data_IF_872327487759
#
_entry.id   IF_872327487759
#
_cell.length_a   1.000
_cell.length_b   1.000
_cell.length_c   1.000
_cell.angle_alpha   90.00
_cell.angle_beta   90.00
_cell.angle_gamma   90.00
#
_symmetry.space_group_name_H-M   'P 1'
#
loop_
_entity.id
_entity.type
_entity.pdbx_description
1 polymer ?
#
# COMPACT_ATOMS: atom_id res chain seq x y z
N UNK A 1 14.67 18.71 -3.55
CA UNK A 1 14.24 18.15 -2.74
C UNK A 1 13.29 16.41 -2.65
N UNK A 2 14.12 14.96 -3.43
CA UNK A 2 13.51 13.95 -3.52
C UNK A 2 14.29 13.00 -2.70
N UNK A 3 14.68 13.06 -1.80
CA UNK A 3 15.55 12.13 -0.57
C UNK A 3 15.00 12.23 0.18
N UNK A 4 13.94 13.20 0.91
CA UNK A 4 13.99 13.32 2.34
C UNK A 4 12.21 12.60 2.57
N UNK A 5 11.89 12.78 1.58
CA UNK A 5 10.45 12.01 1.28
C UNK A 5 10.05 10.85 1.10
N UNK A 6 11.39 10.08 0.46
CA UNK A 6 11.22 8.66 0.37
C UNK A 6 11.81 8.13 2.02
N UNK A 7 12.67 8.82 2.53
CA UNK A 7 13.57 8.61 3.65
C UNK A 7 12.13 8.32 4.77
N UNK A 8 11.14 9.19 4.91
CA UNK A 8 10.02 9.49 5.61
C UNK A 8 9.19 8.59 5.41
N UNK A 9 8.96 8.56 3.93
CA UNK A 9 7.86 7.39 3.70
C UNK A 9 8.04 5.97 3.96
N UNK A 10 9.83 5.57 3.81
CA UNK A 10 10.46 4.21 4.06
C UNK A 10 10.22 4.22 5.81
N UNK A 11 10.58 5.06 6.60
CA UNK A 11 10.59 5.16 8.13
C UNK A 11 8.79 5.12 8.50
N UNK A 12 7.61 5.74 8.10
CA UNK A 12 6.62 5.34 8.60
C UNK A 12 5.90 3.68 8.17
N UNK A 13 6.10 3.70 6.98
CA UNK A 13 6.07 2.37 6.48
C UNK A 13 6.52 0.71 7.29
N UNK A 14 8.06 1.51 7.63
CA UNK A 14 8.98 0.56 8.04
C UNK A 14 8.23 0.26 9.75
N UNK A 15 7.90 1.58 10.57
CA UNK A 15 7.42 1.27 11.45
C UNK A 15 5.90 0.58 11.57
N UNK A 16 5.31 0.98 10.77
CA UNK A 16 4.19 -0.11 10.35
C UNK A 16 4.22 -1.73 10.63
N UNK A 17 5.20 -2.05 9.70
CA UNK A 17 5.70 -3.05 9.20
C UNK A 17 6.33 -3.96 10.61
N UNK A 18 6.95 -2.97 11.05
CA UNK A 18 7.71 -3.40 12.13
C UNK A 18 6.61 -4.07 13.52
N UNK A 19 5.46 -3.31 13.71
CA UNK A 19 4.59 -3.41 14.32
C UNK A 19 3.14 -4.64 14.21
N UNK A 20 3.21 -5.11 12.66
CA UNK A 20 2.39 -6.10 12.22
C UNK A 20 3.66 -7.38 12.15
N UNK A 21 4.99 -7.49 12.48
CA UNK A 21 6.03 -8.78 12.31
C UNK A 21 6.13 -8.82 13.95
N UNK A 22 5.94 -7.39 14.71
CA UNK A 22 5.59 -8.01 15.93
C UNK A 22 4.75 -8.84 16.68
N UNK A 23 3.10 -8.41 15.36
CA UNK A 23 1.98 -9.45 16.34
C UNK A 23 2.18 -10.38 15.57
N UNK A 24 2.74 -10.87 14.12
CA UNK A 24 3.05 -11.82 13.83
C UNK A 24 4.13 -12.83 14.54
N UNK A 25 5.21 -12.41 15.24
CA UNK A 25 6.01 -13.08 16.27
C UNK A 25 5.31 -13.78 17.64
N UNK A 26 4.16 -12.79 17.98
CA UNK A 26 3.57 -13.96 18.97
C UNK A 26 2.76 -15.29 18.45
N UNK A 27 2.98 -16.25 18.55
CA UNK A 27 3.06 -18.13 17.69
C UNK A 27 1.94 -18.30 18.62
N UNK A 28 0.53 -17.47 19.71
CA UNK A 28 -0.26 -17.72 20.00
C UNK A 28 -1.79 -17.22 19.09
N UNK A 29 -1.22 -15.74 18.35
CA UNK A 29 -2.20 -14.82 17.71
C UNK A 29 -2.84 -15.78 15.97
N UNK A 30 -3.70 -16.17 16.29
CA UNK A 30 -4.23 -16.54 14.45
C UNK A 30 -4.17 -14.98 13.69
N UNK A 31 -3.66 -14.34 14.19
CA UNK A 31 -3.32 -12.48 13.51
C UNK A 31 -2.17 -12.74 12.75
N UNK A 32 -2.22 -14.03 11.69
CA UNK A 32 -1.64 -13.55 10.65
C UNK A 32 -1.59 -11.79 10.07
N UNK A 33 -0.61 -11.34 8.88
CA UNK A 33 -0.89 -10.09 8.62
C UNK A 33 -2.00 -10.23 7.66
N UNK A 34 -3.07 -9.78 7.94
CA UNK A 34 -4.48 -9.94 7.51
C UNK A 34 -4.36 -8.76 6.37
N UNK A 35 -5.18 -8.72 5.56
CA UNK A 35 -5.60 -7.54 4.62
C UNK A 35 -5.72 -5.92 5.22
N UNK A 36 -6.59 -6.02 6.51
CA UNK A 36 -6.42 -4.72 7.41
C UNK A 36 -4.97 -4.50 7.73
N UNK A 37 -4.16 -5.38 7.79
CA UNK A 37 -2.38 -4.84 8.37
C UNK A 37 -1.46 -4.09 7.07
N UNK A 38 -2.10 -4.68 5.94
CA UNK A 38 -1.07 -4.90 4.17
C UNK A 38 -1.82 -3.36 4.21
N UNK A 39 -3.31 -3.19 4.27
CA UNK A 39 -4.15 -1.63 4.03
C UNK A 39 -3.14 -0.69 4.42
N UNK A 40 -2.86 -1.03 5.98
CA UNK A 40 -2.53 0.11 6.96
C UNK A 40 -0.89 0.37 6.68
N UNK A 41 -0.17 -0.39 6.07
CA UNK A 41 1.25 0.05 5.59
C UNK A 41 1.09 0.64 3.66
N UNK A 42 0.24 0.04 3.08
CA UNK A 42 -0.19 0.74 1.98
C UNK A 42 -0.51 2.69 2.44
N UNK A 43 -1.57 2.74 3.12
CA UNK A 43 -2.20 3.79 3.33
C UNK A 43 -1.14 4.64 3.68
N UNK A 44 -0.06 4.47 4.76
CA UNK A 44 0.82 4.89 4.84
C UNK A 44 1.43 5.55 3.74
N UNK A 45 2.13 4.70 3.03
CA UNK A 45 2.56 5.16 1.56
C UNK A 45 1.97 5.65 0.59
N UNK A 46 0.88 5.73 0.84
CA UNK A 46 0.05 6.52 -0.17
C UNK A 46 -0.32 7.76 -0.03
N UNK A 47 -0.17 7.94 1.52
CA UNK A 47 -0.41 9.17 2.44
C UNK A 47 1.00 10.00 2.24
N UNK A 48 2.03 9.14 2.65
CA UNK A 48 3.70 10.41 2.64
C UNK A 48 3.56 10.55 0.84
N UNK A 49 3.59 9.60 -0.24
CA UNK A 49 3.43 10.44 -1.42
C UNK A 49 4.30 10.28 -2.37
N UNK A 50 4.42 10.78 -3.70
CA UNK A 50 6.37 10.91 -4.28
C UNK A 50 5.80 9.23 -4.76
N UNK A 51 7.01 9.61 -6.42
CA UNK A 51 7.10 8.35 -7.00
C UNK A 51 7.52 6.74 -6.07
N UNK A 52 8.07 6.85 -5.69
CA UNK A 52 8.97 5.85 -4.35
C UNK A 52 8.14 5.01 -4.13
N UNK A 53 7.14 5.95 -2.69
CA UNK A 53 6.22 5.63 -2.15
C UNK A 53 4.98 4.85 -2.74
N UNK A 54 4.68 5.56 -3.65
CA UNK A 54 3.48 4.80 -4.71
C UNK A 54 3.47 3.42 -5.23
N UNK A 55 4.73 3.53 -5.50
CA UNK A 55 5.51 2.28 -6.20
C UNK A 55 5.62 1.31 -5.43
N UNK A 56 5.95 1.63 -4.09
CA UNK A 56 6.02 0.75 -3.02
C UNK A 56 4.85 -0.31 -2.49
N UNK A 57 3.41 0.93 -2.52
CA UNK A 57 2.28 0.88 -2.05
C UNK A 57 1.80 -0.62 -3.10
N UNK A 58 2.19 -0.19 -4.31
CA UNK A 58 1.27 -0.84 -5.45
C UNK A 58 2.26 -2.09 -5.39
N UNK A 59 3.49 -2.35 -5.32
CA UNK A 59 4.04 -3.54 -5.09
C UNK A 59 3.70 -4.57 -3.79
N UNK A 60 2.90 -3.88 -2.30
CA UNK A 60 2.63 -4.36 -1.80
C UNK A 60 1.24 -4.96 -2.04
N UNK A 61 0.22 -4.08 -2.41
CA UNK A 61 -0.94 -4.81 -2.89
C UNK A 61 -0.69 -5.65 -4.40
N UNK A 62 -0.04 -5.56 -5.21
CA UNK A 62 0.40 -6.89 -5.91
C UNK A 62 0.51 -8.14 -5.64
N UNK A 63 1.43 -8.06 -4.35
CA UNK A 63 1.68 -9.31 -3.28
C UNK A 63 0.40 -10.30 -2.56
N UNK A 64 -0.54 -9.13 -2.11
CA UNK A 64 -1.66 -9.17 -1.14
C UNK A 64 -2.71 -10.35 -2.13
N UNK A 65 -2.82 -11.67 -1.67
CA UNK A 65 -3.73 -13.02 -1.86
C UNK A 65 -5.35 -12.90 -2.17
N UNK A 66 -5.52 -11.98 -1.22
CA UNK A 66 -6.83 -11.36 -1.14
C UNK A 66 -7.19 -10.19 -1.01
N UNK A 67 -6.85 -9.07 -2.22
CA UNK A 67 -7.16 -7.85 -2.04
C UNK A 67 -8.43 -7.45 -1.56
N UNK A 68 -8.70 -6.54 -0.88
CA UNK A 68 -10.29 -6.22 -0.51
C UNK A 68 -10.97 -4.59 -0.72
N UNK A 69 -11.56 -4.14 -0.82
CA UNK A 69 -12.39 -2.84 -1.13
C UNK A 69 -10.90 -1.63 -0.54
N UNK A 70 -10.95 -1.81 0.69
CA UNK A 70 -9.61 -0.61 1.33
C UNK A 70 -7.72 -0.91 0.45
N UNK A 71 -7.53 -2.07 0.11
CA UNK A 71 -6.53 -2.35 -0.50
C UNK A 71 -6.40 -1.66 -1.93
N UNK A 72 -7.41 -1.59 -2.61
CA UNK A 72 -7.69 -1.23 -4.27
C UNK A 72 -8.09 0.02 -3.74
N UNK A 73 -8.50 0.74 -2.58
CA UNK A 73 -8.31 2.31 -2.19
C UNK A 73 -7.16 3.19 -2.14
N UNK A 74 -6.34 2.19 -1.11
CA UNK A 74 -5.14 2.35 -1.14
C UNK A 74 -4.10 2.26 -2.08
N UNK A 75 -4.19 1.54 -2.94
CA UNK A 75 -3.11 1.69 -4.66
C UNK A 75 -3.75 2.44 -5.29
N UNK A 76 -5.58 3.17 -5.38
CA UNK A 76 -5.91 4.30 -5.97
C UNK A 76 -4.93 5.71 -5.53
N UNK A 77 -4.93 5.60 -4.25
CA UNK A 77 -4.32 6.96 -3.29
C UNK A 77 -3.08 6.68 -3.74
N UNK A 78 -2.11 5.73 -3.58
CA UNK A 78 -0.63 5.25 -3.74
C UNK A 78 -0.89 6.01 -5.13
N UNK A 79 -0.88 5.57 -6.18
CA UNK A 79 -1.03 6.29 -7.69
C UNK A 79 -1.24 7.18 -7.95
N UNK A 80 -1.97 7.49 -7.53
CA UNK A 80 -2.69 9.00 -8.16
C UNK A 80 -1.41 10.34 -6.96
N UNK A 81 -1.16 9.90 -6.03
CA UNK A 81 0.04 10.49 -5.00
C UNK A 81 1.26 10.31 -5.34
N UNK A 82 1.73 9.67 -6.24
CA UNK A 82 2.93 9.10 -7.39
C UNK A 82 3.44 10.81 -7.86
N UNK A 83 2.87 11.90 -8.23
CA UNK A 83 3.31 12.65 -8.86
C UNK A 83 3.14 12.76 -10.32
N UNK A 84 2.99 11.49 -10.60
CA UNK A 84 3.73 11.44 -12.15
C UNK A 84 2.01 12.36 -12.80
N UNK A 85 2.48 12.50 -13.71
CA UNK A 85 1.03 13.09 -14.81
C UNK A 85 0.27 12.14 -15.13
N UNK A 86 0.66 11.08 -15.08
CA UNK A 86 -0.23 9.44 -15.83
C UNK A 86 -0.68 8.90 -14.67
N UNK A 87 -0.63 9.79 -13.51
CA UNK A 87 -0.99 9.01 -11.89
C UNK A 87 -2.35 8.42 -11.84
N UNK A 88 -3.40 9.61 -12.41
CA UNK A 88 -5.02 9.35 -12.42
C UNK A 88 -5.17 8.23 -13.68
N UNK A 89 -4.84 8.24 -14.25
CA UNK A 89 -4.82 7.15 -15.10
C UNK A 89 -4.58 5.64 -14.70
N UNK A 90 -3.40 5.45 -14.12
CA UNK A 90 -3.15 4.32 -13.69
C UNK A 90 -3.83 3.68 -12.48
N UNK A 91 -4.18 4.80 -11.45
CA UNK A 91 -5.34 4.66 -10.97
C UNK A 91 -6.34 3.82 -11.29
N UNK A 92 -7.00 4.55 -11.86
CA UNK A 92 -8.48 4.26 -13.03
C UNK A 92 -8.33 2.80 -13.79
N UNK A 93 -7.06 2.60 -14.39
CA UNK A 93 -6.91 0.95 -14.68
C UNK A 93 -6.56 0.25 -13.55
N UNK A 94 -6.29 0.34 -12.43
CA UNK A 94 -6.09 -0.53 -11.11
C UNK A 94 -8.11 -0.38 -10.91
N UNK A 95 -8.75 0.02 -10.68
CA UNK A 95 -9.99 0.09 -10.10
C UNK A 95 -10.79 -0.77 -11.16
N UNK A 96 -10.51 -0.43 -12.45
CA UNK A 96 -11.34 -1.36 -13.52
C UNK A 96 -10.81 -2.60 -13.51
N UNK A 97 -9.49 -2.79 -13.55
CA UNK A 97 -8.91 -4.64 -13.32
C UNK A 97 -9.55 -4.86 -11.86
N UNK A 98 -9.83 -4.50 -10.93
CA UNK A 98 -10.62 -5.06 -9.73
C UNK A 98 -11.92 -5.15 -10.43
N UNK A 99 -12.49 -4.17 -10.78
CA UNK A 99 -14.01 -5.00 -11.29
C UNK A 99 -14.23 -6.03 -11.86
N UNK A 100 -13.21 -6.14 -13.05
CA UNK A 100 -12.94 -7.35 -13.81
C UNK A 100 -12.87 -8.72 -13.17
N UNK A 101 -11.67 -8.76 -11.92
CA UNK A 101 -11.52 -9.75 -10.98
C UNK A 101 -12.59 -10.39 -9.95
N UNK A 102 -13.49 -9.52 -9.51
CA UNK A 102 -14.47 -9.30 -8.34
C UNK A 102 -15.55 -10.23 -9.19
N UNK A 103 -15.71 -11.15 -10.54
CA UNK A 103 -16.84 -12.07 -11.16
C UNK A 103 -16.70 -13.19 -11.13
#
# INVERSE_FOLDING_TARGET
GNNEEAAECARRADAVLSRISAADSDSDSEVRPDSYSLNSVMDAYASAGGPVCSARALEMFNGMERPDSYSYAAAVRAASNSGRAEAGTEAANLVNGAVERGE
#
